data_IF_504103020242
#
_entry.id   IF_504103020242
#
_cell.length_a   1.000
_cell.length_b   1.000
_cell.length_c   1.000
_cell.angle_alpha   90.00
_cell.angle_beta   90.00
_cell.angle_gamma   90.00
#
_symmetry.space_group_name_H-M   'P 1'
#
loop_
_entity.id
_entity.type
_entity.pdbx_description
1 polymer ?
#
# COMPACT_ATOMS: atom_id res chain seq x y z
N UNK A 1 -1.44 1.79 8.54
CA UNK A 1 -0.39 -0.04 8.83
C UNK A 1 0.75 0.71 7.76
N UNK A 2 1.99 -0.60 8.42
CA UNK A 2 2.97 -0.41 7.50
C UNK A 2 3.33 -1.22 6.61
N UNK A 3 4.32 -1.12 5.95
CA UNK A 3 4.26 -2.17 4.47
C UNK A 3 4.19 -3.69 4.42
N UNK A 4 4.80 -3.75 5.46
CA UNK A 4 4.95 -5.32 5.79
C UNK A 4 3.76 -5.92 6.23
N UNK A 5 3.01 -4.92 6.78
CA UNK A 5 1.43 -6.01 7.74
C UNK A 5 0.81 -6.17 6.21
N UNK A 6 0.97 -4.66 5.75
CA UNK A 6 0.09 -4.89 4.44
C UNK A 6 0.49 -5.91 3.17
N UNK A 7 1.61 -6.14 2.99
CA UNK A 7 1.66 -7.13 2.21
C UNK A 7 1.63 -8.69 2.65
N UNK A 8 1.43 -9.09 3.95
CA UNK A 8 0.63 -10.06 4.14
C UNK A 8 -0.84 -10.03 4.56
N UNK A 9 -1.45 -8.68 4.22
CA UNK A 9 -2.66 -8.64 4.36
C UNK A 9 -3.75 -8.90 2.97
N UNK A 10 -2.78 -8.15 2.09
CA UNK A 10 -3.33 -8.15 0.81
C UNK A 10 -2.57 -9.21 0.19
N UNK A 11 -1.70 -10.08 0.21
CA UNK A 11 -0.75 -10.86 -0.56
C UNK A 11 0.21 -10.20 -1.43
N UNK A 12 0.31 -9.17 -1.82
CA UNK A 12 0.83 -8.30 -2.63
C UNK A 12 2.53 -8.08 -2.12
N UNK A 13 4.06 -8.13 -2.68
CA UNK A 13 4.64 -7.78 -2.76
C UNK A 13 5.00 -6.60 -2.53
N UNK A 14 5.83 -5.85 -1.29
CA UNK A 14 6.50 -4.68 -1.40
C UNK A 14 6.36 -4.15 -2.73
N UNK A 15 7.27 -4.86 -3.21
CA UNK A 15 7.80 -4.39 -4.79
C UNK A 15 6.41 -3.85 -5.92
N UNK A 16 5.23 -4.61 -5.48
CA UNK A 16 3.96 -4.04 -6.46
C UNK A 16 3.26 -2.93 -5.80
N UNK A 17 3.50 -2.70 -4.62
CA UNK A 17 2.36 -1.80 -3.90
C UNK A 17 3.61 -0.79 -4.14
N UNK A 18 5.00 -0.41 -4.24
CA UNK A 18 5.52 0.49 -4.96
C UNK A 18 5.71 0.74 -6.19
N UNK A 19 5.34 -0.13 -6.97
CA UNK A 19 4.80 0.19 -8.35
C UNK A 19 3.16 1.23 -8.83
N UNK A 20 2.34 0.39 -7.81
CA UNK A 20 1.43 1.22 -7.81
C UNK A 20 1.42 2.57 -7.43
N UNK A 21 1.87 2.58 -6.46
CA UNK A 21 2.43 4.29 -5.86
C UNK A 21 3.07 5.25 -6.78
N UNK A 22 3.98 4.54 -7.58
CA UNK A 22 4.43 5.07 -8.90
C UNK A 22 4.14 5.18 -9.76
N UNK A 23 2.81 3.94 -10.37
CA UNK A 23 1.92 4.55 -11.29
C UNK A 23 1.18 6.03 -10.62
N UNK A 24 0.85 6.05 -10.06
CA UNK A 24 -0.46 6.78 -9.29
C UNK A 24 -1.50 6.12 -9.12
N UNK A 25 -1.43 4.75 -8.92
CA UNK A 25 -2.68 3.70 -9.10
C UNK A 25 -2.94 3.99 -7.34
N UNK A 26 -2.35 4.22 -6.41
CA UNK A 26 -2.33 3.98 -5.03
C UNK A 26 -1.07 5.66 -4.74
N UNK A 27 -2.50 6.36 -3.72
CA UNK A 27 -1.48 7.52 -2.84
C UNK A 27 -1.58 7.01 -1.33
N UNK A 28 -0.21 7.17 -0.75
CA UNK A 28 -0.10 6.57 0.55
C UNK A 28 0.53 8.10 1.04
N UNK A 29 -0.33 7.96 2.84
CA UNK A 29 0.19 8.72 3.37
C UNK A 29 1.46 8.44 3.76
N UNK A 30 3.04 9.42 4.28
CA UNK A 30 3.82 9.22 5.34
C UNK A 30 3.62 9.79 6.78
N UNK A 31 4.37 8.61 7.50
CA UNK A 31 4.08 9.77 9.10
C UNK A 31 5.27 10.75 9.45
N UNK A 32 5.66 11.13 10.29
CA UNK A 32 6.44 12.43 10.77
C UNK A 32 8.39 11.24 10.20
N UNK A 33 8.24 10.01 10.53
CA UNK A 33 9.64 9.82 10.02
C UNK A 33 9.96 8.90 8.71
N UNK A 34 8.82 9.37 8.04
CA UNK A 34 9.17 9.47 6.52
C UNK A 34 8.93 7.56 6.08
N UNK A 35 8.63 6.60 6.92
CA UNK A 35 8.14 5.93 6.58
C UNK A 35 5.77 5.40 6.25
N UNK A 36 6.06 4.87 4.87
CA UNK A 36 4.75 4.58 4.85
C UNK A 36 3.93 4.11 5.69
N UNK A 37 1.83 5.10 5.66
CA UNK A 37 1.28 4.65 6.41
C UNK A 37 0.07 4.52 6.15
N UNK A 38 -0.34 2.89 5.45
CA UNK A 38 -1.52 2.63 4.50
C UNK A 38 -2.66 2.28 5.58
N UNK A 39 -3.71 3.28 5.25
CA UNK A 39 -5.42 3.84 5.74
C UNK A 39 -5.87 2.54 5.37
N UNK A 40 -7.05 1.96 6.26
CA UNK A 40 -8.06 1.28 5.18
C UNK A 40 -8.22 1.44 4.03
N UNK A 41 -8.51 2.57 3.43
CA UNK A 41 -9.05 2.97 1.99
C UNK A 41 -7.89 2.29 1.25
N UNK A 42 -6.56 2.94 1.56
CA UNK A 42 -5.53 2.19 0.71
C UNK A 42 -5.29 0.65 0.72
N UNK A 43 -5.69 -0.64 1.91
CA UNK A 43 -5.82 -1.60 2.07
C UNK A 43 -7.45 -1.96 0.41
N UNK A 44 -7.97 -1.51 0.73
CA UNK A 44 -9.70 -1.85 0.16
C UNK A 44 -9.43 -1.31 -1.43
N UNK A 45 -8.41 -0.19 -2.09
CA UNK A 45 -7.80 0.17 -2.91
C UNK A 45 -7.08 -1.43 -3.73
N UNK A 46 -6.19 -1.96 -2.82
CA UNK A 46 -4.82 -3.01 -3.46
C UNK A 46 -6.24 -3.95 -3.68
N UNK A 47 -7.13 -4.11 -2.76
CA UNK A 47 -7.42 -5.68 -2.62
C UNK A 47 -8.80 -5.65 -4.10
N UNK A 48 -9.26 -4.36 -4.59
CA UNK A 48 -9.78 -4.17 -6.07
C UNK A 48 -8.67 -4.17 -7.21
N UNK A 49 -7.47 -4.20 -6.97
CA UNK A 49 -6.28 -3.62 -8.60
C UNK A 49 -5.96 -5.95 -8.26
N UNK A 50 -6.22 -6.47 -6.97
CA UNK A 50 -5.77 -7.83 -6.84
C UNK A 50 -6.84 -9.10 -7.54
N UNK A 51 -8.16 -8.77 -7.63
CA UNK A 51 -9.17 -9.22 -8.31
C UNK A 51 -9.50 -9.27 -9.45
#
# INVERSE_FOLDING_TARGET
>A
MKTKDVETTVDIPKQTLHFYEDKGLLTVARDTNGYRNYSQENIDTLLRLNT
#
